data_IF_113644522378
#
_entry.id   IF_113644522378
#
_cell.length_a   1.000
_cell.length_b   1.000
_cell.length_c   1.000
_cell.angle_alpha   90.00
_cell.angle_beta   90.00
_cell.angle_gamma   90.00
#
_symmetry.space_group_name_H-M   'P 1'
#
loop_
_entity.id
_entity.type
_entity.pdbx_description
1 polymer ?
#
# COMPACT_ATOMS: atom_id res chain seq x y z
N UNK A 1 -38.52 -41.21 -3.25
CA UNK A 1 -38.41 -40.09 -3.76
C UNK A 1 -36.82 -40.03 -4.22
N UNK A 2 -36.94 -40.38 -5.44
CA UNK A 2 -35.73 -40.65 -6.05
C UNK A 2 -34.90 -39.28 -6.30
N UNK A 3 -33.23 -39.30 -5.93
CA UNK A 3 -32.25 -37.95 -6.11
C UNK A 3 -32.24 -38.15 -7.50
N UNK A 4 -32.11 -36.62 -8.01
CA UNK A 4 -31.65 -36.08 -8.91
C UNK A 4 -30.04 -35.93 -9.15
N UNK A 5 -29.17 -36.82 -9.34
CA UNK A 5 -27.75 -36.68 -9.73
C UNK A 5 -27.66 -35.52 -10.78
N UNK A 6 -27.18 -34.13 -9.61
CA UNK A 6 -26.55 -33.33 -10.64
C UNK A 6 -25.38 -33.81 -11.64
N UNK A 7 -25.76 -32.83 -12.57
CA UNK A 7 -25.23 -33.36 -13.89
C UNK A 7 -23.72 -32.38 -14.15
N UNK A 8 -22.44 -32.46 -14.37
CA UNK A 8 -21.53 -31.41 -14.62
C UNK A 8 -21.74 -31.16 -16.08
N UNK A 9 -22.34 -31.47 -17.05
CA UNK A 9 -21.79 -31.41 -18.61
C UNK A 9 -22.49 -30.25 -18.84
N UNK A 10 -22.61 -29.04 -18.37
CA UNK A 10 -22.74 -27.41 -18.50
C UNK A 10 -21.26 -27.24 -18.72
N UNK A 11 -20.65 -26.94 -20.03
CA UNK A 11 -19.34 -26.07 -20.26
C UNK A 11 -18.16 -25.67 -18.79
N UNK A 12 -17.03 -26.09 -19.10
CA UNK A 12 -16.47 -25.46 -18.11
C UNK A 12 -16.49 -24.19 -17.85
N UNK A 13 -16.78 -23.49 -16.95
CA UNK A 13 -17.07 -22.52 -17.02
C UNK A 13 -15.40 -21.14 -17.21
N UNK A 14 -13.92 -22.18 -17.63
CA UNK A 14 -13.16 -21.53 -17.63
C UNK A 14 -12.81 -21.33 -19.45
N UNK A 15 -13.64 -22.17 -20.30
CA UNK A 15 -13.76 -21.90 -21.97
C UNK A 15 -14.32 -20.84 -21.99
N UNK A 16 -14.90 -20.08 -21.46
CA UNK A 16 -15.02 -18.31 -21.44
C UNK A 16 -14.01 -17.70 -21.37
N UNK A 17 -12.84 -17.78 -21.23
CA UNK A 17 -11.90 -16.93 -20.53
C UNK A 17 -10.65 -17.36 -21.81
N UNK A 18 -10.96 -18.44 -22.62
CA UNK A 18 -9.59 -18.59 -23.72
C UNK A 18 -10.71 -18.07 -24.71
N UNK A 19 -11.29 -17.93 -25.51
CA UNK A 19 -12.03 -17.83 -26.37
C UNK A 19 -11.78 -16.51 -26.29
N UNK A 20 -11.26 -15.24 -25.72
CA UNK A 20 -10.74 -13.31 -26.15
C UNK A 20 -9.21 -14.14 -26.70
N UNK A 21 -9.64 -13.44 -28.16
CA UNK A 21 -7.84 -13.60 -28.41
C UNK A 21 -7.34 -12.26 -28.36
N UNK A 22 -6.08 -13.02 -27.64
CA UNK A 22 -5.19 -12.19 -27.00
C UNK A 22 -4.61 -11.16 -28.02
N UNK A 23 -4.59 -9.73 -27.97
CA UNK A 23 -3.84 -8.81 -28.80
C UNK A 23 -2.49 -9.21 -28.91
N UNK A 24 -2.06 -9.68 -29.73
CA UNK A 24 -0.54 -9.41 -29.66
C UNK A 24 -0.42 -8.53 -30.42
N UNK A 25 0.03 -7.45 -29.21
CA UNK A 25 0.60 -6.08 -29.62
C UNK A 25 2.07 -6.03 -28.71
N UNK A 26 2.80 -7.44 -29.56
CA UNK A 26 4.26 -7.20 -28.59
C UNK A 26 4.96 -5.86 -29.94
N UNK A 27 5.39 -5.18 -28.83
CA UNK A 27 6.17 -4.15 -29.63
C UNK A 27 6.98 -3.69 -28.14
N UNK A 28 8.42 -4.77 -28.31
CA UNK A 28 9.92 -3.90 -27.43
C UNK A 28 10.11 -2.76 -26.92
N UNK A 29 10.22 -3.01 -25.73
CA UNK A 29 12.14 -2.56 -25.89
C UNK A 29 12.51 -1.85 -24.09
N UNK A 30 12.99 -3.40 -23.77
CA UNK A 30 14.07 -2.80 -23.18
C UNK A 30 15.33 -2.12 -23.62
N UNK A 31 15.10 -0.90 -22.56
CA UNK A 31 15.94 0.22 -22.94
C UNK A 31 16.53 0.25 -21.63
N UNK A 32 17.75 -0.38 -20.91
CA UNK A 32 18.78 0.33 -20.35
C UNK A 32 18.75 1.99 -20.92
N UNK A 33 19.07 2.98 -20.16
CA UNK A 33 19.86 3.92 -19.69
C UNK A 33 19.49 4.61 -18.57
N UNK A 34 20.83 4.78 -18.30
CA UNK A 34 21.68 6.46 -17.28
C UNK A 34 20.81 6.79 -16.37
N UNK A 35 21.93 6.92 -14.97
CA UNK A 35 22.43 7.35 -14.29
C UNK A 35 22.63 8.56 -14.38
N UNK A 36 21.35 9.69 -14.05
CA UNK A 36 21.40 11.02 -14.17
C UNK A 36 21.78 11.73 -12.59
N UNK A 37 23.12 12.12 -12.25
CA UNK A 37 23.15 13.42 -11.15
C UNK A 37 22.41 13.83 -11.01
N UNK A 38 21.15 13.38 -10.06
CA UNK A 38 20.86 14.85 -9.28
C UNK A 38 21.45 15.37 -8.50
N UNK A 39 21.67 16.90 -8.63
CA UNK A 39 22.07 17.54 -7.62
C UNK A 39 21.18 18.13 -6.64
N UNK A 40 21.90 17.85 -5.07
CA UNK A 40 21.08 18.01 -3.82
C UNK A 40 20.55 19.27 -3.56
N UNK A 41 20.70 20.51 -4.82
CA UNK A 41 19.42 21.21 -4.33
C UNK A 41 18.08 21.33 -4.91
N UNK A 42 17.85 20.72 -5.66
CA UNK A 42 16.34 20.30 -6.44
C UNK A 42 15.42 19.67 -5.70
N UNK A 43 15.99 18.59 -4.31
CA UNK A 43 15.18 17.90 -3.54
C UNK A 43 14.55 18.79 -2.49
N UNK A 44 14.97 20.07 -2.26
CA UNK A 44 14.36 20.91 -1.33
C UNK A 44 13.28 22.00 -1.44
N UNK A 45 13.16 21.81 -2.81
CA UNK A 45 12.09 22.91 -3.32
C UNK A 45 10.67 22.46 -3.50
N UNK A 46 10.58 20.92 -3.13
CA UNK A 46 9.77 20.25 -3.35
C UNK A 46 8.60 20.35 -1.93
N UNK A 47 9.13 20.69 -1.26
CA UNK A 47 8.11 19.99 -0.25
C UNK A 47 7.10 21.07 0.33
N UNK A 48 6.74 22.24 -0.36
CA UNK A 48 5.46 22.96 -0.42
C UNK A 48 4.70 23.08 -1.51
N UNK A 49 4.61 22.73 -2.46
CA UNK A 49 3.46 22.73 -4.06
C UNK A 49 2.60 21.83 -3.38
N UNK A 50 1.44 22.86 -3.12
CA UNK A 50 0.49 22.14 -3.17
C UNK A 50 -0.29 21.92 -4.39
N UNK A 51 -0.53 20.83 -5.00
CA UNK A 51 -1.27 20.64 -5.90
C UNK A 51 -2.49 20.73 -5.79
N UNK A 52 -2.84 22.49 -7.12
CA UNK A 52 -4.14 22.85 -7.56
C UNK A 52 -4.22 22.05 -8.46
N UNK A 53 -4.28 21.01 -9.01
CA UNK A 53 -4.88 20.55 -10.52
C UNK A 53 -6.14 19.82 -9.91
N UNK A 54 -7.28 20.33 -10.93
CA UNK A 54 -8.39 20.09 -10.47
C UNK A 54 -8.68 18.97 -11.56
N UNK A 55 -7.91 18.11 -11.72
CA UNK A 55 -7.91 16.98 -12.77
C UNK A 55 -6.99 15.90 -11.86
N UNK A 56 -8.06 14.04 -11.98
CA UNK A 56 -7.26 13.38 -11.30
C UNK A 56 -6.61 13.07 -11.61
N UNK A 57 -5.17 13.25 -11.16
CA UNK A 57 -4.12 12.38 -11.77
C UNK A 57 -3.99 11.28 -10.81
N UNK A 58 -3.43 10.45 -11.22
CA UNK A 58 -3.29 9.18 -10.28
C UNK A 58 -1.59 9.66 -9.96
N UNK A 59 -1.53 9.74 -8.13
CA UNK A 59 -0.15 9.83 -7.78
C UNK A 59 0.96 8.98 -8.10
N UNK A 60 1.75 9.22 -8.10
CA UNK A 60 2.82 7.98 -8.47
C UNK A 60 2.78 8.09 -7.28
N UNK A 61 3.31 6.37 -7.31
CA UNK A 61 3.23 5.48 -5.83
C UNK A 61 4.58 5.42 -5.25
N UNK A 62 5.64 5.75 -5.70
CA UNK A 62 7.09 6.35 -4.87
C UNK A 62 6.66 7.39 -4.02
N UNK A 63 5.78 8.21 -4.31
CA UNK A 63 5.58 9.86 -3.27
C UNK A 63 4.85 9.22 -2.49
N UNK A 64 3.94 8.17 -2.25
CA UNK A 64 3.14 8.09 -1.00
C UNK A 64 3.66 7.42 -0.18
N UNK A 65 4.30 7.86 0.99
CA UNK A 65 4.78 6.73 2.18
C UNK A 65 3.05 6.08 2.43
N UNK A 66 3.36 4.81 2.59
CA UNK A 66 2.87 3.57 3.22
C UNK A 66 3.27 2.58 4.17
N UNK A 67 2.53 2.44 5.41
CA UNK A 67 2.86 1.59 6.30
C UNK A 67 3.24 -0.06 6.04
N UNK A 68 4.63 -0.19 5.49
CA UNK A 68 5.13 -1.00 4.64
C UNK A 68 6.66 -1.89 5.02
N UNK A 69 7.10 -1.51 6.34
CA UNK A 69 7.97 -1.75 7.07
C UNK A 69 7.32 -2.80 8.25
N UNK A 70 8.16 -3.45 9.05
CA UNK A 70 7.47 -4.16 9.91
C UNK A 70 8.45 -4.13 11.23
N UNK A 71 8.69 -4.22 13.00
CA UNK A 71 9.10 -4.25 13.66
C UNK A 71 8.81 -5.40 14.72
N UNK A 72 9.81 -6.25 15.32
CA UNK A 72 9.90 -7.15 16.20
C UNK A 72 9.77 -5.76 17.26
N UNK A 73 8.83 -5.65 18.39
CA UNK A 73 9.09 -4.85 19.59
C UNK A 73 9.69 -6.22 21.02
N UNK A 74 10.47 -5.80 21.83
CA UNK A 74 10.36 -5.99 22.76
C UNK A 74 9.88 -5.29 24.33
N UNK A 75 9.29 -5.40 24.95
CA UNK A 75 8.35 -4.48 25.89
C UNK A 75 8.15 -4.92 27.11
N UNK A 76 8.32 -4.22 27.93
CA UNK A 76 7.55 -4.24 29.18
C UNK A 76 5.94 -4.81 28.91
N UNK A 77 5.49 -5.84 29.92
CA UNK A 77 4.00 -6.41 30.06
C UNK A 77 3.07 -5.14 30.60
N UNK A 78 3.51 -4.55 31.44
CA UNK A 78 2.65 -3.47 32.19
C UNK A 78 2.67 -2.23 30.97
N UNK A 79 3.57 -1.26 30.12
CA UNK A 79 3.81 -1.05 29.13
C UNK A 79 2.60 -1.08 28.26
N UNK A 80 2.72 -2.57 27.39
CA UNK A 80 1.79 -3.10 26.83
C UNK A 80 0.20 -3.00 27.20
N UNK A 81 0.13 -3.68 28.25
CA UNK A 81 -1.67 -3.65 28.67
C UNK A 81 -2.11 -1.76 28.87
N UNK A 82 -0.69 -0.62 29.12
CA UNK A 82 -1.39 0.53 28.99
C UNK A 82 -1.80 0.89 27.95
N UNK A 83 -0.99 0.64 26.74
CA UNK A 83 -1.19 0.77 25.15
C UNK A 83 -2.48 0.60 24.94
N UNK A 84 -2.86 -1.21 25.29
CA UNK A 84 -3.60 -1.83 24.77
C UNK A 84 -5.54 -0.67 25.67
N UNK A 85 -5.11 -0.70 26.65
CA UNK A 85 -5.99 -0.08 27.24
C UNK A 85 -6.41 1.80 26.39
N UNK A 86 -5.32 2.35 26.05
CA UNK A 86 -5.57 3.35 25.27
C UNK A 86 -6.13 3.45 24.02
N UNK A 87 -5.64 1.99 22.84
CA UNK A 87 -6.12 1.49 22.20
C UNK A 87 -7.44 1.64 21.22
N UNK A 88 -7.90 0.92 22.40
CA UNK A 88 -9.14 0.06 22.86
C UNK A 88 -10.03 1.67 23.30
N UNK A 89 -9.84 2.66 24.20
CA UNK A 89 -10.86 3.77 24.30
C UNK A 89 -10.31 4.07 22.96
N UNK A 90 -9.88 4.53 21.93
CA UNK A 90 -9.88 5.46 21.02
C UNK A 90 -10.41 4.50 19.61
N UNK A 91 -10.52 3.33 20.16
CA UNK A 91 -11.75 2.19 18.91
C UNK A 91 -10.36 2.09 17.82
N UNK A 92 -9.09 2.14 18.18
CA UNK A 92 -7.53 1.92 17.05
C UNK A 92 -6.71 0.51 17.95
N UNK A 93 -6.40 -0.34 16.64
CA UNK A 93 -6.02 -1.34 16.91
C UNK A 93 -4.43 -0.72 17.76
N UNK A 94 -3.63 -1.92 18.35
CA UNK A 94 -2.93 -1.56 19.14
C UNK A 94 -1.58 -1.13 18.11
N UNK A 95 -1.56 -1.90 16.85
CA UNK A 95 -0.22 -1.66 16.28
C UNK A 95 -0.66 0.04 15.71
N UNK A 96 -1.46 0.24 15.12
CA UNK A 96 -1.65 1.79 14.53
C UNK A 96 -1.26 2.61 15.86
N UNK A 97 -2.55 2.36 17.30
CA UNK A 97 -1.70 3.39 18.34
C UNK A 97 -0.28 3.37 18.34
N UNK A 98 0.73 2.59 18.76
CA UNK A 98 2.11 2.59 18.22
C UNK A 98 2.33 3.46 17.40
N UNK A 99 1.91 3.26 16.10
CA UNK A 99 2.50 4.12 15.11
C UNK A 99 2.08 5.37 15.12
N UNK A 100 0.63 6.17 16.15
CA UNK A 100 0.71 7.32 15.85
C UNK A 100 1.69 7.97 17.58
N UNK A 101 2.04 7.50 18.63
CA UNK A 101 2.94 7.61 19.26
C UNK A 101 4.30 7.70 18.64
N UNK A 102 4.69 7.14 17.47
CA UNK A 102 6.12 6.89 17.51
C UNK A 102 6.40 8.42 16.33
N UNK A 103 5.18 8.89 15.87
CA UNK A 103 5.36 9.35 14.91
C UNK A 103 4.62 10.93 15.25
N UNK A 104 4.23 10.65 16.72
CA UNK A 104 3.77 12.33 17.79
C UNK A 104 5.21 12.34 18.04
N UNK A 105 6.09 11.15 18.49
CA UNK A 105 6.79 11.22 19.25
C UNK A 105 8.02 12.49 18.34
N UNK A 106 8.14 11.44 17.01
CA UNK A 106 9.37 12.02 15.66
C UNK A 106 8.67 13.42 15.23
N UNK A 107 7.68 14.10 15.60
CA UNK A 107 7.44 15.31 15.06
C UNK A 107 7.28 16.45 16.02
N UNK A 108 7.07 15.79 17.70
CA UNK A 108 7.71 16.76 18.97
C UNK A 108 9.03 16.88 18.76
N UNK A 109 9.90 15.95 18.36
CA UNK A 109 10.96 15.89 18.02
C UNK A 109 12.00 16.96 17.40
N UNK A 110 11.59 17.58 16.41
CA UNK A 110 12.05 18.25 15.30
C UNK A 110 13.57 17.63 14.87
N UNK A 111 13.54 16.32 14.78
CA UNK A 111 14.37 15.53 14.03
C UNK A 111 14.30 15.50 12.35
#
# INVERSE_FOLDING_TARGET
>A
MMSTKKSFSHANPAMSFISSPILENEQIEDQELETRNISQEDLLLSKHQKNEFDVPMKRNPEFIEVKSKRLQLLMQPSLHSAIKTLADKEELSVNEKIHSILRDYVEKSNI
#
